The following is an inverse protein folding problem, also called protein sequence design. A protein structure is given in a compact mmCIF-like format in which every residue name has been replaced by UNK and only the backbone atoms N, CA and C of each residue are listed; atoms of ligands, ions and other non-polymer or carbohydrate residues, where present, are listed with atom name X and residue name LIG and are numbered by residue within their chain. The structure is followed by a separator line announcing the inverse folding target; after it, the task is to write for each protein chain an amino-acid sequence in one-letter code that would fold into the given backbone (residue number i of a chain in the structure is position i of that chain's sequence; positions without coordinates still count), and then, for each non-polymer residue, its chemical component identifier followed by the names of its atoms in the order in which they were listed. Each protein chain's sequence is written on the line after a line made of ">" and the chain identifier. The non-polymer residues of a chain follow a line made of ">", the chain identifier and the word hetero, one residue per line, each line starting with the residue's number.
data_IF_067804547476
#
_entry.id   IF_067804547476
#
_cell.length_a   1.000
_cell.length_b   1.000
_cell.length_c   1.000
_cell.angle_alpha   90.00
_cell.angle_beta   90.00
_cell.angle_gamma   90.00
#
_symmetry.space_group_name_H-M   'P 1'
#
loop_
_entity.id
_entity.type
_entity.pdbx_description
1 polymer ?
#
# COMPACT_ATOMS: atom_id res chain seq x y z
N UNK A 1 8.12 29.20 2.66
CA UNK A 1 7.18 28.12 2.21
C UNK A 1 7.40 26.55 2.69
N UNK A 2 6.51 25.96 3.27
CA UNK A 2 6.88 24.70 3.46
C UNK A 2 6.46 23.92 2.09
N UNK A 3 7.04 22.62 1.89
CA UNK A 3 6.91 21.56 0.77
C UNK A 3 6.33 20.80 1.62
N UNK A 4 5.31 19.72 1.48
CA UNK A 4 4.92 19.05 2.42
C UNK A 4 6.28 17.47 1.43
N UNK A 5 6.48 16.55 1.81
CA UNK A 5 7.53 15.65 1.37
C UNK A 5 6.73 14.49 0.61
N UNK A 6 6.25 14.87 -0.53
CA UNK A 6 5.63 13.64 -1.23
C UNK A 6 5.98 12.08 -0.86
N UNK A 7 6.96 11.68 -0.74
CA UNK A 7 7.05 10.25 -0.13
C UNK A 7 6.57 10.22 1.20
N UNK A 8 6.39 11.26 1.88
CA UNK A 8 6.00 10.59 3.77
C UNK A 8 4.44 10.77 3.28
N UNK A 9 4.11 11.73 2.16
CA UNK A 9 2.85 11.92 1.96
C UNK A 9 1.70 10.92 1.56
N UNK A 10 2.85 10.43 0.42
CA UNK A 10 2.32 9.53 -0.16
C UNK A 10 1.32 8.01 0.26
N UNK A 11 2.01 7.68 1.16
CA UNK A 11 1.55 6.07 2.02
C UNK A 11 0.70 6.63 3.26
N UNK A 12 0.82 8.01 3.19
CA UNK A 12 -0.32 8.20 4.55
C UNK A 12 -1.61 8.84 3.42
N UNK A 13 -1.82 9.16 2.35
CA UNK A 13 -2.56 9.75 1.27
C UNK A 13 -2.99 8.46 1.28
N UNK A 14 -2.60 7.20 0.75
CA UNK A 14 -3.14 6.02 0.09
C UNK A 14 -3.92 5.04 1.42
N UNK A 15 -3.21 5.24 2.96
CA UNK A 15 -3.63 4.75 3.65
C UNK A 15 -4.78 4.99 4.02
N UNK A 16 -5.04 6.22 3.90
CA UNK A 16 -6.35 7.28 4.03
C UNK A 16 -7.19 6.77 3.00
N UNK A 17 -7.10 6.69 1.96
CA UNK A 17 -8.28 6.15 1.19
C UNK A 17 -8.41 5.10 1.17
N UNK A 18 -7.38 4.02 1.58
CA UNK A 18 -7.78 2.88 1.41
C UNK A 18 -8.64 2.26 2.97
N UNK A 19 -8.86 3.34 3.82
CA UNK A 19 -9.30 3.34 4.78
C UNK A 19 -11.17 3.76 4.66
N UNK A 20 -11.33 4.43 3.71
CA UNK A 20 -12.40 4.36 2.69
C UNK A 20 -12.73 4.23 1.61
N UNK A 21 -12.33 2.60 1.64
CA UNK A 21 -12.68 2.06 0.58
C UNK A 21 -12.04 1.81 -0.47
N UNK A 22 -11.35 3.33 -0.87
CA UNK A 22 -10.64 3.51 -2.45
C UNK A 22 -9.20 2.96 -2.08
N UNK A 23 -8.76 2.27 -3.08
CA UNK A 23 -7.57 1.44 -3.26
C UNK A 23 -7.10 1.83 -5.39
N UNK A 24 -6.54 3.13 -5.41
CA UNK A 24 -6.05 3.65 -6.62
C UNK A 24 -5.09 2.49 -7.54
N UNK A 25 -4.17 2.23 -6.19
CA UNK A 25 -3.24 1.64 -7.20
C UNK A 25 -3.44 0.31 -7.75
N UNK A 26 -4.16 -0.60 -7.07
CA UNK A 26 -4.88 -2.27 -7.22
C UNK A 26 -5.72 -2.80 -8.09
N UNK A 27 -5.60 -2.84 -8.76
CA UNK A 27 -7.20 -3.32 -9.60
C UNK A 27 -7.58 -5.23 -9.05
N UNK A 28 -8.39 -4.89 -8.99
CA UNK A 28 -9.46 -5.74 -8.30
C UNK A 28 -8.77 -7.28 -8.39
N UNK A 29 -8.67 -7.57 -9.46
CA UNK A 29 -8.17 -8.76 -9.70
C UNK A 29 -6.66 -8.91 -9.13
N UNK A 30 -5.77 -7.80 -8.66
CA UNK A 30 -4.67 -8.37 -8.07
C UNK A 30 -5.10 -8.76 -6.55
N UNK A 31 -5.71 -7.81 -5.86
CA UNK A 31 -6.18 -8.00 -4.54
C UNK A 31 -6.78 -9.34 -4.64
N UNK A 32 -7.56 -10.01 -5.01
CA UNK A 32 -8.40 -11.23 -5.10
C UNK A 32 -6.92 -12.34 -5.25
N UNK A 33 -6.21 -11.93 -6.09
CA UNK A 33 -5.13 -13.08 -6.34
C UNK A 33 -4.07 -12.79 -5.17
N UNK A 34 -3.77 -11.71 -4.86
CA UNK A 34 -2.92 -11.65 -3.59
C UNK A 34 -3.38 -12.41 -2.20
N UNK A 35 -4.52 -12.86 -1.87
CA UNK A 35 -5.27 -13.26 -0.79
C UNK A 35 -5.57 -14.82 -1.29
N UNK A 36 -5.08 -15.21 -2.37
CA UNK A 36 -5.39 -16.67 -2.40
C UNK A 36 -4.54 -17.34 -2.11
N UNK A 37 -3.13 -16.59 -1.40
CA UNK A 37 -2.56 -17.35 -1.00
C UNK A 37 -1.67 -16.63 0.25
N UNK A 38 -2.91 -16.48 1.56
CA UNK A 38 -1.84 -15.82 2.59
C UNK A 38 -1.06 -16.10 3.14
N UNK A 39 0.07 -15.13 3.34
CA UNK A 39 1.17 -14.62 3.91
C UNK A 39 1.55 -14.36 5.74
N UNK A 40 2.23 -15.14 6.25
CA UNK A 40 2.35 -14.22 7.98
C UNK A 40 2.83 -13.33 7.33
N UNK A 41 2.96 -11.77 7.68
CA UNK A 41 3.65 -10.79 7.36
C UNK A 41 4.23 -10.02 8.86
N UNK A 42 4.48 -9.66 9.51
CA UNK A 42 5.15 -8.86 10.46
C UNK A 42 4.86 -7.66 10.39
N UNK A 43 4.23 -6.51 10.82
CA UNK A 43 4.41 -5.03 11.42
C UNK A 43 5.51 -4.41 10.00
N UNK A 44 6.92 -4.82 10.97
CA UNK A 44 8.34 -4.43 10.41
C UNK A 44 8.45 -5.02 8.76
N UNK A 45 8.04 -6.33 8.27
CA UNK A 45 8.69 -6.58 7.19
C UNK A 45 7.22 -5.97 6.41
N UNK A 46 6.32 -5.36 6.83
CA UNK A 46 5.11 -5.41 5.81
C UNK A 46 5.24 -3.64 5.69
N UNK A 47 5.52 -3.24 6.56
CA UNK A 47 6.42 -1.53 6.11
C UNK A 47 7.79 -1.75 5.24
N UNK A 48 8.64 -2.36 5.84
CA UNK A 48 9.50 -2.53 4.89
C UNK A 48 9.66 -2.56 3.45
N UNK A 49 8.26 -3.18 2.90
CA UNK A 49 8.36 -4.14 1.65
C UNK A 49 7.22 -2.75 0.81
N UNK A 50 6.52 -2.63 1.76
CA UNK A 50 5.35 -0.97 1.51
C UNK A 50 6.40 -0.06 0.82
N UNK A 51 7.38 0.65 1.87
CA UNK A 51 8.37 1.74 1.71
C UNK A 51 9.83 1.69 0.72
N UNK A 52 9.83 0.30 0.32
CA UNK A 52 10.54 -0.45 -1.21
C UNK A 52 9.71 0.06 -1.82
N UNK A 53 8.92 -0.62 -2.26
CA UNK A 53 7.65 -0.34 -3.54
C UNK A 53 7.41 0.87 -3.55
N UNK A 54 7.14 1.86 -2.69
CA UNK A 54 6.62 2.98 -2.96
C UNK A 54 7.59 4.05 -3.70
N UNK A 55 8.81 3.68 -2.82
CA UNK A 55 9.95 3.97 -3.72
C UNK A 55 10.29 3.69 -5.09
N UNK A 56 10.12 2.83 -5.22
CA UNK A 56 10.34 2.43 -7.10
C UNK A 56 8.95 3.17 -7.64
N UNK A 57 7.76 3.41 -7.22
CA UNK A 57 6.90 4.05 -8.16
C UNK A 57 7.02 5.53 -7.76
N UNK A 58 7.52 6.15 -6.96
CA UNK A 58 7.29 7.40 -6.94
C UNK A 58 8.08 8.81 -8.10
N UNK A 59 8.40 8.06 -8.80
CA UNK A 59 8.84 8.71 -9.77
C UNK A 59 7.92 8.92 -10.95
N UNK A 60 6.45 8.15 -10.47
CA UNK A 60 5.73 8.04 -11.83
C UNK A 60 4.74 8.92 -10.93
N UNK A 61 3.81 9.77 -11.31
CA UNK A 61 2.87 10.87 -10.53
C UNK A 61 1.93 10.77 -10.67
N UNK A 62 1.38 9.98 -11.29
CA UNK A 62 -0.64 9.70 -11.38
C UNK A 62 -0.56 8.39 -10.97
N UNK A 63 -1.71 7.96 -9.97
CA UNK A 63 -1.77 6.87 -9.78
C UNK A 63 -2.09 6.20 -10.94
N UNK A 64 -3.02 6.45 -12.27
CA UNK A 64 -2.66 5.26 -13.19
C UNK A 64 -1.39 4.78 -14.03
N UNK A 65 0.06 6.08 -13.81
CA UNK A 65 1.08 5.44 -13.96
C UNK A 65 1.94 4.76 -13.37
N UNK A 66 1.19 4.73 -11.57
CA UNK A 66 1.96 3.99 -11.17
C UNK A 66 1.01 2.52 -10.63
N UNK A 67 0.21 2.66 -11.05
CA UNK A 67 -0.76 1.16 -11.50
C UNK A 67 -0.10 0.50 -12.70
N UNK A 68 0.53 1.62 -13.09
CA UNK A 68 0.85 0.72 -14.64
C UNK A 68 2.44 0.41 -14.75
N UNK A 69 3.22 0.49 -13.89
CA UNK A 69 4.44 0.42 -13.01
C UNK A 69 4.24 -0.91 -12.19
N UNK A 70 3.48 -0.72 -10.90
CA UNK A 70 3.30 -1.88 -10.68
C UNK A 70 2.64 -3.34 -10.87
N UNK A 71 2.18 -3.31 -12.19
CA UNK A 71 1.71 -4.23 -12.98
C UNK A 71 2.89 -4.99 -13.84
N UNK A 72 3.98 -4.39 -13.76
CA UNK A 72 5.10 -4.67 -13.98
C UNK A 72 6.22 -5.68 -13.38
N UNK A 73 5.54 -5.42 -12.14
CA UNK A 73 6.66 -6.09 -11.07
C UNK A 73 6.59 -7.48 -11.25
N UNK A 74 7.31 -8.24 -10.80
CA UNK A 74 7.19 -9.67 -10.93
C UNK A 74 5.73 -9.89 -9.98
N UNK A 75 4.98 -11.10 -10.36
CA UNK A 75 3.48 -11.65 -9.37
C UNK A 75 4.08 -11.80 -8.15
N UNK A 76 4.60 -12.50 -7.84
CA UNK A 76 5.31 -12.81 -6.41
C UNK A 76 5.76 -11.09 -5.89
N UNK A 77 6.36 -10.35 -6.14
CA UNK A 77 6.51 -9.19 -5.34
C UNK A 77 5.48 -8.17 -5.50
N UNK A 78 4.45 -8.28 -6.04
CA UNK A 78 3.52 -7.83 -6.48
C UNK A 78 2.37 -7.99 -5.62
N UNK A 79 2.31 -9.44 -5.13
CA UNK A 79 1.26 -9.83 -4.42
C UNK A 79 1.84 -9.60 -3.09
N UNK A 80 3.05 -9.70 -2.30
CA UNK A 80 3.73 -9.43 -1.51
C UNK A 80 3.49 -8.28 -1.26
N UNK A 81 3.41 -7.00 -2.40
CA UNK A 81 3.34 -5.75 -2.32
C UNK A 81 2.05 -4.95 -1.49
N UNK A 82 0.55 -5.96 -2.13
CA UNK A 82 -0.92 -5.96 -1.72
C UNK A 82 -0.59 -6.32 -0.17
N UNK A 83 0.11 -7.03 -0.17
CA UNK A 83 -0.46 -8.51 1.61
C UNK A 83 -0.03 -7.22 2.28
N UNK A 84 0.91 -6.65 1.70
CA UNK A 84 1.51 -5.93 2.77
C UNK A 84 1.19 -4.31 2.72
N UNK A 85 0.38 -3.81 2.03
CA UNK A 85 -0.18 -2.76 2.68
C UNK A 85 -1.50 -3.03 2.93
N UNK A 86 -1.91 -3.90 2.59
CA UNK A 86 -3.29 -4.79 3.50
C UNK A 86 -3.11 -4.36 5.14
N UNK A 87 -1.99 -5.25 5.29
CA UNK A 87 -1.31 -4.99 7.01
C UNK A 87 -1.22 -4.21 7.27
N UNK A 88 -0.89 -2.99 6.64
CA UNK A 88 -0.28 -1.54 7.47
C UNK A 88 -2.16 -1.44 7.79
N UNK A 89 -2.90 -1.14 6.44
CA UNK A 89 -4.07 -0.69 6.82
C UNK A 89 -4.90 -1.52 7.96
N UNK A 90 -4.64 -2.20 7.69
CA UNK A 90 -5.16 -2.80 9.17
C UNK A 90 -4.57 -2.70 10.65
N UNK A 91 -3.35 -2.28 10.95
CA UNK A 91 -2.58 -1.64 12.09
C UNK A 91 -3.51 -0.26 12.17
N UNK A 92 -3.68 0.62 11.13
CA UNK A 92 -3.85 1.46 11.23
C UNK A 92 -5.50 1.61 11.58
N UNK A 93 -5.88 1.34 11.32
CA UNK A 93 -7.45 0.47 11.55
C UNK A 93 -7.85 0.51 13.17
N UNK A 94 -6.99 -0.97 13.63
CA UNK A 94 -6.78 -1.54 14.90
C UNK A 94 -6.57 0.37 15.78
N UNK A 95 -5.49 1.09 15.66
CA UNK A 95 -5.15 2.12 16.40
C UNK A 95 -6.34 3.53 16.44
N UNK A 96 -6.72 4.01 14.98
CA UNK A 96 -7.79 4.43 15.19
C UNK A 96 -8.93 3.88 16.27
N UNK A 97 -9.50 2.52 16.52
CA UNK A 97 -10.31 1.83 17.40
C UNK A 97 -9.80 2.18 18.72
N UNK A 98 -8.37 1.86 18.79
CA UNK A 98 -7.92 2.22 20.32
C UNK A 98 -8.22 4.23 20.65
N UNK A 99 -8.08 4.78 20.06
CA UNK A 99 -8.01 6.38 19.93
C UNK A 99 -9.81 6.29 20.75
N UNK A 100 -10.71 5.97 20.05
CA UNK A 100 -12.15 6.17 19.88
C UNK A 100 -12.50 5.55 21.54
N UNK A 101 -11.70 4.34 22.51
CA UNK A 101 -12.17 4.38 23.57
C UNK A 101 -11.14 5.04 24.57
#
# INVERSE_FOLDING_TARGET
>A
MSQTQPQQDQLGVLLSLASQGQLPLFHQEWIRDSFSEPKRLSFARASRIVEEGLKRLERHQSFDRKQTALAAFPTSERREFIQSFFKMVEYKTLDQLKELH
#
